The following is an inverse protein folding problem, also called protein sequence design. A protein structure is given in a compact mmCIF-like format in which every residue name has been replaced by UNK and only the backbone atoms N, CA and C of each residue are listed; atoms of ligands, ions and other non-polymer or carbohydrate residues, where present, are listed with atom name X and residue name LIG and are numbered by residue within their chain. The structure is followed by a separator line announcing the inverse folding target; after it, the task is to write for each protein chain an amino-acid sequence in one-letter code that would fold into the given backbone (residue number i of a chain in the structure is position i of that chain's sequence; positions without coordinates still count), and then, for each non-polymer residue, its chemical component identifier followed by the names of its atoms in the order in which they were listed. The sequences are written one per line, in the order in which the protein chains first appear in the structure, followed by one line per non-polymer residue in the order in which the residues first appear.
data_IF_715123691372
#
_entry.id   IF_715123691372
#
_cell.length_a   1.000
_cell.length_b   1.000
_cell.length_c   1.000
_cell.angle_alpha   90.00
_cell.angle_beta   90.00
_cell.angle_gamma   90.00
#
_symmetry.space_group_name_H-M   'P 1'
#
loop_
_entity.id
_entity.type
_entity.pdbx_description
1 polymer ?
#
# COMPACT_ATOMS: atom_id res chain seq x y z
N UNK A 1 -30.19 5.61 22.01
CA UNK A 1 -31.73 5.95 22.09
C UNK A 1 -32.06 5.01 20.60
N UNK A 2 -31.79 3.92 21.45
CA UNK A 2 -32.65 2.75 20.33
C UNK A 2 -34.20 2.25 20.03
N UNK A 3 -34.41 2.75 18.84
CA UNK A 3 -35.94 2.34 19.00
C UNK A 3 -35.86 1.14 18.54
N UNK A 4 -36.58 0.23 18.95
CA UNK A 4 -36.84 -1.51 18.67
C UNK A 4 -38.31 -0.76 17.95
N UNK A 5 -38.80 -1.74 16.56
CA UNK A 5 -39.92 -1.88 15.93
C UNK A 5 -39.96 -3.14 15.98
N UNK A 6 -40.34 -4.04 16.69
CA UNK A 6 -41.12 -5.59 16.32
C UNK A 6 -42.11 -5.36 15.43
N UNK A 7 -42.03 -6.34 14.91
CA UNK A 7 -42.83 -6.99 13.85
C UNK A 7 -43.13 -8.44 13.10
N UNK A 8 -44.46 -9.21 14.15
CA UNK A 8 -44.67 -10.31 14.25
C UNK A 8 -45.88 -10.93 13.13
N UNK A 9 -45.29 -11.84 12.88
CA UNK A 9 -46.15 -13.14 12.05
C UNK A 9 -47.07 -12.55 10.68
N UNK A 10 -47.17 -13.26 9.86
CA UNK A 10 -47.81 -14.27 9.07
C UNK A 10 -47.39 -15.06 8.12
N UNK A 11 -47.36 -16.59 8.38
CA UNK A 11 -46.88 -17.44 7.34
C UNK A 11 -48.06 -17.71 6.08
N UNK A 12 -48.13 -17.35 4.86
CA UNK A 12 -49.01 -17.75 3.38
C UNK A 12 -48.14 -18.96 2.72
N UNK A 13 -48.70 -20.24 2.95
CA UNK A 13 -48.02 -21.35 2.00
C UNK A 13 -48.89 -20.75 1.14
N UNK A 14 -48.76 -20.65 -0.63
CA UNK A 14 -49.64 -21.06 -1.70
C UNK A 14 -48.71 -20.55 -2.99
N UNK A 15 -48.25 -21.48 -3.52
CA UNK A 15 -47.27 -20.73 -4.95
C UNK A 15 -46.43 -21.71 -5.42
N UNK A 16 -46.52 -23.39 -5.10
CA UNK A 16 -45.66 -24.08 -6.02
C UNK A 16 -46.31 -23.81 -7.25
N UNK A 17 -45.19 -24.04 -8.21
CA UNK A 17 -45.21 -24.30 -9.56
C UNK A 17 -44.61 -23.36 -10.76
N UNK A 18 -44.93 -21.88 -10.54
CA UNK A 18 -44.31 -21.24 -11.89
C UNK A 18 -42.66 -21.08 -11.58
N UNK A 19 -42.45 -20.83 -10.79
CA UNK A 19 -41.02 -20.21 -10.17
C UNK A 19 -39.88 -21.60 -10.59
N UNK A 20 -39.85 -22.60 -11.20
CA UNK A 20 -39.19 -23.58 -11.30
C UNK A 20 -38.40 -23.58 -12.92
N UNK A 21 -38.53 -22.29 -13.81
CA UNK A 21 -37.03 -22.38 -14.67
C UNK A 21 -36.55 -21.02 -14.74
N UNK A 22 -35.37 -20.84 -14.88
CA UNK A 22 -33.93 -20.14 -14.67
C UNK A 22 -33.46 -19.54 -13.24
N UNK A 23 -33.35 -20.91 -12.15
CA UNK A 23 -32.35 -20.64 -11.88
C UNK A 23 -31.27 -21.34 -12.79
N UNK A 24 -30.74 -20.46 -13.74
CA UNK A 24 -29.12 -20.85 -13.97
C UNK A 24 -28.05 -20.74 -12.53
N UNK A 25 -27.65 -21.95 -12.22
CA UNK A 25 -27.09 -21.93 -11.06
C UNK A 25 -25.98 -20.64 -11.33
N UNK A 26 -25.78 -19.73 -10.59
CA UNK A 26 -24.64 -18.27 -10.58
C UNK A 26 -23.39 -19.50 -10.67
N UNK A 27 -22.62 -19.76 -11.52
CA UNK A 27 -21.18 -19.87 -11.20
C UNK A 27 -20.95 -19.46 -9.78
N UNK A 28 -20.58 -20.69 -8.92
CA UNK A 28 -19.87 -19.94 -7.67
C UNK A 28 -18.82 -19.43 -8.03
N UNK A 29 -19.03 -17.95 -8.07
CA UNK A 29 -17.83 -17.30 -8.09
C UNK A 29 -16.90 -17.22 -6.93
N UNK A 30 -15.67 -18.25 -6.65
CA UNK A 30 -14.82 -18.47 -6.36
C UNK A 30 -13.95 -16.70 -6.22
N UNK A 31 -13.75 -16.10 -5.18
CA UNK A 31 -13.72 -14.62 -5.92
C UNK A 31 -11.91 -15.10 -6.01
N UNK A 32 -11.23 -14.54 -6.46
CA UNK A 32 -9.80 -14.48 -7.32
C UNK A 32 -9.07 -14.55 -5.86
N UNK A 33 -7.82 -15.21 -5.90
CA UNK A 33 -7.18 -15.15 -4.52
C UNK A 33 -6.28 -13.55 -4.83
N UNK A 34 -5.86 -13.72 -3.62
CA UNK A 34 -5.21 -11.81 -3.48
C UNK A 34 -4.00 -12.78 -2.98
N UNK A 35 -2.86 -11.59 -4.11
CA UNK A 35 -1.59 -12.11 -3.83
C UNK A 35 -0.79 -10.96 -3.78
N UNK A 36 0.20 -10.48 -2.43
CA UNK A 36 0.77 -9.75 -2.40
C UNK A 36 2.54 -9.43 -2.60
N UNK A 37 2.64 -9.20 -3.73
CA UNK A 37 3.98 -9.02 -4.52
C UNK A 37 4.79 -8.25 -3.93
N UNK A 38 5.08 -8.43 -2.17
CA UNK A 38 6.01 -7.72 -1.70
C UNK A 38 6.66 -8.74 -0.73
N UNK A 39 8.16 -8.69 -0.11
CA UNK A 39 8.68 -8.85 1.19
C UNK A 39 8.87 -7.65 2.16
N UNK A 40 8.02 -6.92 1.94
CA UNK A 40 8.08 -5.77 2.88
C UNK A 40 7.02 -6.40 3.83
N UNK A 41 8.11 -6.11 5.55
CA UNK A 41 6.88 -6.39 6.54
C UNK A 41 5.75 -5.42 7.12
N UNK A 42 6.13 -4.59 6.44
CA UNK A 42 5.13 -3.31 6.50
C UNK A 42 4.24 -3.34 5.93
N UNK A 43 4.19 -3.64 4.19
CA UNK A 43 3.08 -3.59 3.60
C UNK A 43 2.29 -5.29 3.49
N UNK A 44 2.90 -6.37 4.74
CA UNK A 44 2.03 -7.19 4.43
C UNK A 44 1.34 -6.59 6.38
N UNK A 45 1.64 -6.30 6.61
CA UNK A 45 0.99 -5.81 8.35
C UNK A 45 -0.27 -5.10 7.93
N UNK A 46 -0.06 -4.20 6.72
CA UNK A 46 -1.03 -3.23 6.51
C UNK A 46 -2.24 -3.73 5.71
N UNK A 47 -2.03 -4.72 4.91
CA UNK A 47 -3.14 -5.65 4.25
C UNK A 47 -3.62 -6.47 5.00
N UNK A 48 -3.34 -6.82 6.14
CA UNK A 48 -3.75 -7.99 7.26
C UNK A 48 -4.92 -6.70 7.76
N UNK A 49 -4.89 -5.74 7.46
CA UNK A 49 -6.22 -4.76 8.32
C UNK A 49 -7.11 -4.70 7.56
N UNK A 50 -7.25 -5.70 6.41
CA UNK A 50 -8.07 -5.64 5.87
C UNK A 50 -9.13 -6.88 6.02
N UNK A 51 -8.84 -7.56 6.64
CA UNK A 51 -9.22 -8.65 7.26
C UNK A 51 -9.88 -9.97 6.06
N UNK A 52 -8.79 -9.54 4.90
CA UNK A 52 -8.96 -10.57 3.05
C UNK A 52 -8.01 -11.62 3.85
N UNK A 53 -8.30 -12.98 3.09
CA UNK A 53 -7.66 -13.90 3.12
C UNK A 53 -6.12 -13.65 1.96
N UNK A 54 -4.74 -13.41 1.69
CA UNK A 54 -4.53 -13.53 0.90
C UNK A 54 -3.12 -14.54 1.14
N UNK A 55 -2.33 -14.50 -0.30
CA UNK A 55 -1.33 -14.86 -0.32
C UNK A 55 0.15 -14.21 -0.27
N UNK A 56 1.42 -14.02 0.09
CA UNK A 56 2.64 -13.73 -0.58
C UNK A 56 3.66 -14.00 -1.27
N UNK A 57 4.19 -13.31 -2.09
CA UNK A 57 5.03 -13.84 -3.03
C UNK A 57 6.26 -12.80 -3.23
N UNK A 58 7.54 -13.28 -2.94
CA UNK A 58 8.90 -12.44 -3.65
C UNK A 58 8.36 -12.21 -5.12
N UNK A 59 8.79 -10.23 -5.15
CA UNK A 59 8.53 -10.21 -7.12
C UNK A 59 10.14 -10.13 -6.96
N UNK A 60 10.42 -10.72 -8.50
CA UNK A 60 11.50 -10.84 -8.89
C UNK A 60 11.33 -9.48 -10.66
N UNK A 61 12.18 -8.60 -9.81
CA UNK A 61 11.84 -7.33 -10.92
C UNK A 61 13.59 -6.63 -10.18
N UNK A 62 13.71 -5.98 -11.24
CA UNK A 62 15.03 -5.23 -11.78
C UNK A 62 14.06 -3.38 -10.54
N UNK A 63 14.94 -3.36 -9.82
CA UNK A 63 14.42 -1.92 -9.15
C UNK A 63 15.27 -0.84 -9.99
N UNK A 64 16.46 -1.05 -10.37
CA UNK A 64 17.34 -0.07 -11.08
C UNK A 64 16.31 1.26 -11.59
N UNK A 65 16.56 2.29 -11.49
CA UNK A 65 16.06 3.81 -12.41
C UNK A 65 16.39 3.64 -13.40
N UNK A 66 15.31 4.06 -14.58
CA UNK A 66 15.76 4.14 -15.91
C UNK A 66 16.25 5.55 -16.11
N UNK A 67 16.90 5.59 -16.93
CA UNK A 67 17.83 6.90 -17.69
C UNK A 67 17.10 8.13 -17.19
N UNK A 68 16.60 9.14 -16.35
CA UNK A 68 15.89 10.50 -16.14
C UNK A 68 14.92 10.23 -16.03
N UNK A 69 14.47 8.86 -15.07
CA UNK A 69 13.11 8.47 -14.91
C UNK A 69 12.61 9.59 -13.65
N UNK A 70 11.51 10.30 -14.08
CA UNK A 70 11.12 10.41 -12.57
C UNK A 70 10.55 9.89 -11.42
N UNK A 71 10.74 10.23 -10.06
CA UNK A 71 10.22 9.59 -9.01
C UNK A 71 9.25 9.03 -8.76
N UNK A 72 7.99 9.58 -9.46
CA UNK A 72 6.55 9.46 -9.64
C UNK A 72 6.43 8.31 -10.94
N UNK A 73 6.93 8.26 -11.62
CA UNK A 73 7.51 7.39 -12.94
C UNK A 73 8.29 6.32 -12.00
N UNK A 74 9.41 6.14 -11.46
CA UNK A 74 9.68 4.98 -10.91
C UNK A 74 8.11 4.38 -10.15
N UNK A 75 8.17 4.79 -9.11
CA UNK A 75 7.34 3.99 -8.08
C UNK A 75 6.22 3.63 -8.72
N UNK A 76 5.53 4.30 -9.89
CA UNK A 76 4.52 3.22 -10.67
C UNK A 76 5.11 2.49 -11.47
N UNK A 77 6.13 2.53 -12.37
CA UNK A 77 6.98 1.39 -12.84
C UNK A 77 7.34 0.26 -11.78
N UNK A 78 7.59 0.28 -10.63
CA UNK A 78 7.82 -0.98 -9.96
C UNK A 78 6.67 -1.30 -9.25
N UNK A 79 5.82 -0.60 -8.98
CA UNK A 79 4.46 -1.14 -8.81
C UNK A 79 4.10 -2.13 -9.54
N UNK A 80 3.56 -1.69 -10.55
CA UNK A 80 3.32 -2.54 -11.92
C UNK A 80 4.07 -3.49 -12.06
N UNK A 81 5.31 -3.66 -12.19
CA UNK A 81 6.26 -4.29 -12.68
C UNK A 81 6.30 -5.74 -11.44
N UNK A 82 6.21 -5.22 -10.00
CA UNK A 82 6.28 -5.93 -8.81
C UNK A 82 4.45 -6.93 -9.11
N UNK A 83 3.92 -6.12 -9.29
CA UNK A 83 2.27 -6.89 -9.45
C UNK A 83 2.17 -7.84 -10.85
N UNK A 84 3.06 -7.51 -11.81
CA UNK A 84 3.39 -8.47 -13.08
C UNK A 84 4.09 -9.65 -12.74
N UNK A 85 5.22 -9.16 -11.79
CA UNK A 85 6.42 -10.68 -11.95
C UNK A 85 5.42 -11.85 -11.93
N UNK A 86 4.69 -12.57 -11.02
CA UNK A 86 4.50 -13.63 -10.70
C UNK A 86 3.11 -14.38 -11.34
N UNK A 87 2.57 -13.45 -12.19
CA UNK A 87 1.16 -13.29 -12.70
C UNK A 87 0.74 -14.94 -13.27
N UNK A 88 1.95 -15.58 -13.67
CA UNK A 88 2.16 -16.78 -14.20
C UNK A 88 2.08 -18.02 -13.10
N UNK A 89 2.27 -18.04 -12.31
CA UNK A 89 1.94 -18.72 -10.62
C UNK A 89 0.72 -18.35 -10.48
N UNK A 90 -0.16 -17.18 -10.61
CA UNK A 90 -1.35 -17.48 -10.21
C UNK A 90 -2.25 -16.97 -11.05
N UNK A 91 -2.38 -17.62 -12.07
CA UNK A 91 -3.32 -17.33 -13.16
C UNK A 91 -5.27 -16.89 -12.63
N UNK A 92 -5.54 -17.52 -11.49
CA UNK A 92 -6.23 -17.05 -11.17
C UNK A 92 -6.72 -15.45 -9.60
N UNK A 93 -5.73 -14.69 -9.56
CA UNK A 93 -5.66 -14.40 -8.60
C UNK A 93 -5.53 -12.25 -9.00
N UNK A 94 -6.13 -11.60 -8.05
CA UNK A 94 -5.32 -10.13 -8.07
C UNK A 94 -3.85 -10.13 -7.05
N UNK A 95 -3.28 -9.65 -7.97
CA UNK A 95 -1.53 -9.31 -7.62
C UNK A 95 -1.23 -7.93 -7.27
N UNK A 96 -1.33 -7.62 -5.82
CA UNK A 96 -1.00 -6.15 -5.51
C UNK A 96 0.82 -6.51 -5.23
N UNK A 97 1.17 -5.04 -6.22
CA UNK A 97 2.39 -4.78 -6.32
C UNK A 97 2.75 -2.97 -5.68
N UNK A 98 3.03 -2.62 -4.76
CA UNK A 98 3.42 -1.30 -4.39
C UNK A 98 4.85 -1.12 -3.96
N UNK A 99 5.27 0.24 -4.56
CA UNK A 99 6.59 0.97 -4.59
C UNK A 99 6.76 1.80 -3.75
N UNK A 100 7.42 2.81 -2.94
CA UNK A 100 7.59 4.06 -2.46
C UNK A 100 8.93 4.77 -3.26
N UNK A 101 9.32 5.98 -3.64
CA UNK A 101 10.22 6.61 -3.68
C UNK A 101 10.01 7.99 -2.58
N UNK A 102 11.09 8.06 -1.62
CA UNK A 102 11.30 9.29 -0.79
C UNK A 102 12.19 10.50 -1.41
N UNK A 103 11.44 11.89 -1.87
CA UNK A 103 11.86 12.96 -2.74
C UNK A 103 12.54 14.16 -1.94
N UNK A 104 13.28 14.63 -1.87
CA UNK A 104 13.72 15.60 -1.07
C UNK A 104 14.27 16.63 -2.37
N UNK A 105 13.71 17.99 -2.35
CA UNK A 105 13.92 19.10 -3.46
C UNK A 105 14.03 18.36 -4.83
N UNK A 106 12.98 17.57 -4.99
CA UNK A 106 13.06 16.84 -6.63
C UNK A 106 14.21 15.68 -6.86
N UNK A 107 14.46 15.63 -5.56
CA UNK A 107 15.46 14.36 -5.98
C UNK A 107 15.18 13.13 -4.68
N UNK A 108 15.84 12.40 -5.58
CA UNK A 108 14.89 10.62 -4.38
C UNK A 108 16.24 10.71 -3.63
N UNK A 109 15.75 10.15 -2.40
CA UNK A 109 16.59 9.90 -1.48
C UNK A 109 16.27 8.34 -1.52
N UNK A 110 17.62 7.49 -0.97
CA UNK A 110 18.07 6.24 -0.61
C UNK A 110 18.33 6.33 0.82
N UNK A 111 18.19 4.50 0.66
CA UNK A 111 18.31 4.23 1.99
C UNK A 111 20.11 4.22 2.27
N UNK A 112 20.21 4.95 3.82
CA UNK A 112 21.63 5.42 4.47
C UNK A 112 22.30 4.34 4.10
N UNK A 113 21.87 3.13 4.79
CA UNK A 113 22.58 1.85 5.13
C UNK A 113 23.39 2.27 6.08
N UNK A 114 23.81 3.02 6.74
CA UNK A 114 24.70 3.29 7.77
C UNK A 114 24.53 4.43 8.78
N UNK A 115 25.11 4.44 9.70
CA UNK A 115 24.98 5.74 10.36
C UNK A 115 25.56 6.67 10.03
N UNK A 116 26.42 7.13 10.08
CA UNK A 116 27.24 8.02 9.32
C UNK A 116 26.22 8.65 8.16
N UNK A 117 26.06 8.10 6.82
CA UNK A 117 25.30 8.24 6.26
C UNK A 117 23.52 8.78 6.62
N UNK A 118 22.88 8.34 7.66
CA UNK A 118 21.59 8.58 8.28
C UNK A 118 21.86 9.68 8.92
N UNK A 119 23.38 10.09 9.90
CA UNK A 119 23.53 11.37 10.19
C UNK A 119 23.07 12.32 9.05
N UNK A 120 23.93 12.08 7.80
CA UNK A 120 23.97 13.15 6.72
C UNK A 120 22.49 13.47 6.28
N UNK A 121 21.49 12.63 6.20
CA UNK A 121 20.41 12.61 5.63
C UNK A 121 19.58 13.48 6.21
N UNK A 122 19.16 13.05 7.87
CA UNK A 122 18.71 13.82 9.02
C UNK A 122 19.29 14.92 8.59
N UNK A 123 20.48 15.55 8.75
CA UNK A 123 20.79 17.03 8.50
C UNK A 123 20.61 17.84 7.07
N UNK A 124 20.21 17.02 6.28
CA UNK A 124 20.00 17.42 4.50
C UNK A 124 18.46 17.66 4.75
N UNK A 125 17.49 17.02 5.50
CA UNK A 125 16.00 16.75 5.39
C UNK A 125 15.74 17.90 7.27
N UNK A 126 16.28 17.68 7.79
CA UNK A 126 15.40 18.66 9.28
C UNK A 126 15.00 20.14 8.46
N UNK A 127 13.79 20.40 9.19
CA UNK A 127 13.60 21.63 8.87
C UNK A 127 12.60 22.01 7.64
N UNK A 128 13.18 20.48 6.12
CA UNK A 128 12.39 20.62 5.29
C UNK A 128 11.35 19.69 5.25
N UNK A 129 10.40 19.60 3.89
CA UNK A 129 9.14 19.00 3.63
C UNK A 129 9.71 17.79 2.46
N UNK A 130 9.21 16.58 3.11
CA UNK A 130 10.09 15.45 2.03
C UNK A 130 8.75 14.69 1.21
N UNK A 131 8.35 14.52 0.28
CA UNK A 131 7.46 13.87 -0.33
C UNK A 131 7.59 12.15 -0.32
N UNK A 132 6.82 11.69 -0.26
CA UNK A 132 6.96 10.04 0.01
C UNK A 132 5.66 9.63 -1.03
N UNK A 133 6.30 9.20 -2.61
CA UNK A 133 5.11 8.84 -3.67
C UNK A 133 5.05 7.58 -3.89
N UNK A 134 4.22 6.63 -3.41
CA UNK A 134 4.00 5.74 -3.11
C UNK A 134 3.24 5.01 -4.38
N UNK A 135 3.60 4.18 -5.16
CA UNK A 135 3.49 3.67 -6.58
C UNK A 135 2.31 2.54 -5.84
N UNK A 136 1.36 1.88 -6.54
CA UNK A 136 0.07 0.81 -6.05
C UNK A 136 -0.49 0.35 -7.27
N UNK A 137 -0.21 -0.52 -7.65
CA UNK A 137 -0.74 -1.67 -8.49
C UNK A 137 -1.51 -2.76 -8.51
N UNK A 138 -2.96 -3.12 -9.32
CA UNK A 138 -3.31 -4.47 -8.83
C UNK A 138 -3.37 -5.20 -10.61
N UNK A 139 -3.11 -5.99 -10.93
CA UNK A 139 -2.77 -7.05 -12.08
C UNK A 139 -3.92 -8.25 -11.93
N UNK A 140 -4.48 -8.02 -12.38
CA UNK A 140 -5.50 -9.14 -12.80
C UNK A 140 -5.37 -10.21 -13.76
N UNK A 141 -4.47 -11.33 -13.00
CA UNK A 141 -3.67 -12.66 -13.63
C UNK A 141 -4.65 -13.31 -15.26
N UNK A 142 -6.12 -13.26 -14.63
CA UNK A 142 -6.93 -14.15 -15.43
C UNK A 142 -7.28 -13.29 -16.82
N UNK A 143 -7.63 -11.76 -16.58
CA UNK A 143 -7.84 -10.80 -17.85
C UNK A 143 -6.66 -10.05 -17.90
N UNK A 144 -5.34 -10.05 -17.57
CA UNK A 144 -4.41 -9.26 -17.91
C UNK A 144 -4.25 -7.86 -17.84
N UNK A 145 -5.53 -7.50 -17.23
CA UNK A 145 -5.47 -5.90 -16.74
C UNK A 145 -4.96 -5.69 -15.34
N UNK A 146 -4.26 -4.37 -15.81
CA UNK A 146 -3.73 -3.86 -14.76
C UNK A 146 -4.23 -2.63 -14.41
N UNK A 147 -4.23 -2.26 -13.16
CA UNK A 147 -4.33 -0.44 -12.68
C UNK A 147 -3.82 -0.76 -11.93
N UNK A 148 -3.43 1.15 -11.85
CA UNK A 148 -2.34 1.60 -10.83
C UNK A 148 -2.74 2.92 -10.41
N UNK A 149 -2.29 3.35 -9.31
CA UNK A 149 -2.54 4.62 -9.26
C UNK A 149 -1.07 5.05 -8.06
N UNK A 150 -0.66 6.46 -8.21
CA UNK A 150 0.21 7.05 -7.18
C UNK A 150 -0.40 8.09 -6.31
N UNK A 151 0.18 7.78 -5.25
CA UNK A 151 -0.23 8.56 -3.53
C UNK A 151 0.69 9.11 -3.10
N UNK A 152 0.78 10.41 -3.15
CA UNK A 152 1.65 10.97 -2.16
C UNK A 152 1.66 11.35 -0.82
N UNK A 153 2.14 11.31 -0.28
CA UNK A 153 2.45 11.91 1.16
C UNK A 153 3.29 12.08 1.53
N UNK A 154 3.29 13.89 2.16
CA UNK A 154 3.89 14.73 2.89
C UNK A 154 4.44 15.09 4.17
N UNK A 155 5.58 14.84 4.64
CA UNK A 155 6.31 14.90 5.71
C UNK A 155 6.99 16.18 6.00
N UNK A 156 6.78 16.84 7.00
CA UNK A 156 7.34 18.44 7.47
C UNK A 156 8.67 17.93 8.75
N UNK A 157 10.22 18.05 8.36
CA UNK A 157 10.74 17.82 9.55
C UNK A 157 10.74 18.74 10.56
N UNK A 158 10.66 18.68 11.45
CA UNK A 158 11.17 19.84 12.53
C UNK A 158 12.45 20.16 12.47
N UNK A 159 12.96 21.43 12.54
CA UNK A 159 14.57 21.83 12.75
C UNK A 159 14.90 21.33 14.15
N UNK A 160 15.67 20.49 13.69
CA UNK A 160 16.35 20.24 15.19
C UNK A 160 18.09 20.13 15.37
N UNK A 161 18.60 19.79 16.47
CA UNK A 161 19.88 19.87 16.64
C UNK A 161 20.42 18.56 15.89
N UNK A 162 22.14 18.92 16.19
CA UNK A 162 22.61 17.46 16.01
C UNK A 162 22.68 16.10 16.95
N UNK A 163 22.32 16.67 18.02
CA UNK A 163 22.41 15.95 19.53
C UNK A 163 21.26 15.32 19.39
N UNK A 164 20.16 15.76 18.82
CA UNK A 164 18.62 14.97 18.68
C UNK A 164 18.60 14.09 17.69
N UNK A 165 19.89 13.86 16.53
CA UNK A 165 20.24 12.94 15.48
C UNK A 165 20.81 12.26 15.89
N UNK A 166 21.75 12.31 17.00
CA UNK A 166 22.59 11.01 17.17
C UNK A 166 21.43 10.50 18.63
N UNK A 167 20.80 11.08 19.70
CA UNK A 167 20.19 10.11 20.34
C UNK A 167 19.21 9.63 18.92
N UNK A 168 18.55 10.20 18.36
CA UNK A 168 17.55 9.34 17.96
C UNK A 168 18.04 7.75 16.60
N UNK A 169 19.01 8.21 15.89
CA UNK A 169 18.89 7.23 15.59
C UNK A 169 20.36 5.93 16.26
N UNK A 170 20.67 6.42 17.47
CA UNK A 170 21.02 5.27 18.52
C UNK A 170 19.74 4.34 18.97
N UNK A 171 18.47 5.51 19.02
CA UNK A 171 17.84 4.49 19.13
C UNK A 171 16.56 3.75 18.65
N UNK A 172 16.44 4.21 17.35
CA UNK A 172 15.61 3.78 16.27
C UNK A 172 16.42 3.13 15.57
N UNK A 173 17.64 3.22 15.13
CA UNK A 173 18.83 2.56 14.06
C UNK A 173 17.80 2.31 12.52
N UNK A 174 17.28 3.57 11.87
CA UNK A 174 16.36 3.10 10.75
C UNK A 174 16.40 3.17 9.13
N UNK A 175 17.92 2.07 9.36
CA UNK A 175 19.23 1.89 8.34
C UNK A 175 18.63 1.83 7.29
N UNK A 176 17.12 0.78 6.97
CA UNK A 176 16.91 0.16 5.83
C UNK A 176 15.76 1.20 5.65
N UNK A 177 15.52 2.57 6.10
CA UNK A 177 14.48 3.59 5.60
C UNK A 177 15.24 4.69 4.52
N UNK A 178 14.09 4.84 3.57
CA UNK A 178 14.29 6.12 2.39
C UNK A 178 13.94 6.93 3.51
N UNK A 179 15.05 7.97 4.01
CA UNK A 179 15.19 9.75 4.47
C UNK A 179 15.14 9.47 6.45
N UNK A 180 15.82 7.84 6.48
CA UNK A 180 16.36 7.76 8.11
C UNK A 180 15.59 7.82 9.02
N UNK A 181 14.13 7.91 9.02
CA UNK A 181 13.31 7.98 9.75
C UNK A 181 11.82 6.88 9.81
N UNK A 182 11.39 6.62 10.82
CA UNK A 182 9.95 5.95 11.02
C UNK A 182 9.07 6.62 11.84
N UNK A 183 8.13 7.14 10.97
CA UNK A 183 6.84 7.72 11.73
C UNK A 183 5.98 6.95 12.68
N UNK A 184 6.18 5.85 12.37
CA UNK A 184 5.60 4.60 13.25
C UNK A 184 6.48 4.25 14.51
N UNK A 185 7.57 4.79 14.45
CA UNK A 185 8.43 4.56 15.97
C UNK A 185 8.33 5.90 16.35
N UNK A 186 10.04 5.93 16.99
CA UNK A 186 10.56 7.30 17.43
C UNK A 186 10.65 8.48 16.77
N UNK A 187 10.41 8.36 14.98
CA UNK A 187 10.61 9.21 14.38
C UNK A 187 9.43 10.96 13.96
N UNK A 188 7.96 10.35 14.73
CA UNK A 188 7.00 10.98 14.74
C UNK A 188 8.02 12.34 15.75
N UNK A 189 8.91 12.15 17.07
CA UNK A 189 9.58 12.88 17.26
C UNK A 189 10.27 14.02 16.94
N UNK A 190 10.71 14.20 15.30
CA UNK A 190 11.26 14.50 14.79
C UNK A 190 9.60 15.42 13.34
N UNK A 191 9.05 14.47 13.77
CA UNK A 191 8.27 15.18 12.64
C UNK A 191 7.24 16.68 13.04
N UNK A 192 7.17 17.60 12.18
CA UNK A 192 6.29 18.64 12.24
C UNK A 192 5.07 18.85 11.84
N UNK A 193 4.59 17.91 10.64
CA UNK A 193 3.59 18.22 10.19
C UNK A 193 3.25 16.93 8.85
N UNK A 194 2.33 16.26 9.04
CA UNK A 194 2.34 15.24 7.74
C UNK A 194 0.80 15.63 7.33
N UNK A 195 0.93 15.61 5.69
CA UNK A 195 -0.23 15.94 4.91
C UNK A 195 -0.20 15.00 3.94
N UNK A 196 -1.26 14.17 3.96
CA UNK A 196 -2.13 13.41 2.56
C UNK A 196 -3.00 12.87 2.76
N UNK A 197 -3.87 12.03 2.10
CA UNK A 197 -5.28 11.91 2.15
C UNK A 197 -5.38 10.32 2.35
N UNK A 198 -4.09 9.14 2.88
CA UNK A 198 -4.10 7.76 3.01
C UNK A 198 -3.00 8.25 4.08
N UNK A 199 -3.03 8.08 5.47
CA UNK A 199 -1.56 7.71 6.69
C UNK A 199 -0.77 6.39 5.98
N UNK A 200 -2.02 5.60 4.92
CA UNK A 200 -0.88 4.34 5.01
C UNK A 200 -0.23 4.08 3.89
N UNK A 201 -0.24 5.26 2.93
CA UNK A 201 0.55 5.65 1.83
C UNK A 201 2.12 6.05 2.64
N UNK A 202 2.22 6.77 3.24
CA UNK A 202 3.12 7.12 4.13
C UNK A 202 4.34 5.79 4.62
N UNK A 203 3.64 4.44 5.29
CA UNK A 203 3.79 3.49 5.67
C UNK A 203 4.60 2.30 4.85
N UNK A 204 3.73 2.55 3.26
CA UNK A 204 4.14 2.58 2.06
C UNK A 204 3.01 1.32 1.36
N UNK A 205 1.84 1.34 1.66
CA UNK A 205 0.67 0.33 0.99
C UNK A 205 -0.77 1.25 1.22
N UNK A 206 -1.13 2.26 0.26
CA UNK A 206 -2.54 3.35 0.19
C UNK A 206 -3.40 2.31 -0.02
N UNK A 207 -4.20 2.22 1.33
CA UNK A 207 -5.12 1.42 1.41
C UNK A 207 -6.38 1.60 0.74
N UNK A 208 -6.55 3.34 1.12
CA UNK A 208 -7.98 3.61 0.30
C UNK A 208 -7.94 3.49 -1.11
N UNK A 209 -6.69 3.85 -1.78
CA UNK A 209 -6.70 3.80 -3.45
C UNK A 209 -6.66 2.18 -3.55
N UNK A 210 -6.40 1.26 -2.56
CA UNK A 210 -6.16 -0.34 -2.80
C UNK A 210 -7.63 -1.13 -2.90
N UNK A 211 -8.57 -0.28 -2.05
CA UNK A 211 -9.43 -0.76 -1.80
C UNK A 211 -10.66 -0.72 -3.21
N UNK A 212 -10.58 0.77 -3.67
CA UNK A 212 -10.83 1.10 -5.13
C UNK A 212 -10.18 0.40 -6.49
N UNK A 213 -9.18 0.48 -6.11
CA UNK A 213 -8.29 -0.91 -7.30
C UNK A 213 -9.17 -1.89 -7.29
N UNK A 214 -9.53 -2.71 -6.01
CA UNK A 214 -10.00 -4.21 -5.50
C UNK A 214 -11.35 -3.78 -6.16
N UNK A 215 -11.99 -2.71 -5.75
CA UNK A 215 -13.52 -2.90 -6.03
C UNK A 215 -13.62 -2.53 -7.97
N UNK A 216 -12.52 -1.89 -8.46
CA UNK A 216 -12.52 -1.86 -10.12
C UNK A 216 -12.17 -3.29 -10.36
N UNK A 217 -11.67 -3.97 -10.14
CA UNK A 217 -11.63 -5.75 -10.72
C UNK A 217 -13.04 -6.67 -9.67
N UNK A 218 -14.33 -5.68 -9.33
CA UNK A 218 -14.85 -6.85 -8.96
C UNK A 218 -14.50 -6.80 -7.63
N UNK A 219 -13.41 -7.00 -7.03
CA UNK A 219 -13.37 -7.63 -5.57
C UNK A 219 -14.03 -6.49 -4.28
N UNK A 220 -14.90 -6.78 -4.07
CA UNK A 220 -16.21 -6.11 -3.00
C UNK A 220 -15.31 -6.34 -1.41
N UNK A 221 -14.79 -5.67 -1.13
CA UNK A 221 -13.71 -5.67 0.35
C UNK A 221 -14.93 -6.13 1.87
N UNK A 222 -16.01 -5.22 1.22
CA UNK A 222 -17.20 -5.32 2.24
C UNK A 222 -18.45 -5.95 1.31
#
# INVERSE_FOLDING_TARGET
MILFFSFSRQKNQRGSALYARLRRARPSMTRPRLVLASTSPYRRALLERLRLPFEVTKPEVDETPLPDEAPDALALRLAEAKARAQAAQFPDALLIGSDQVAVLDGRPLSKPMTHDNAVRQLRLMRGKEIAFLTGLAVHNAATGRTLSRLVPYHVRFRDFSDDVIERYLRAEQPYDCAGSAKAEGLGIALIAGMRGDDPNALIGLPLIALVDLLNEHGYQVL
#
